data_IF_720780706752
#
_entry.id   IF_720780706752
#
_cell.length_a   1.000
_cell.length_b   1.000
_cell.length_c   1.000
_cell.angle_alpha   90.00
_cell.angle_beta   90.00
_cell.angle_gamma   90.00
#
_symmetry.space_group_name_H-M   'P 1'
#
loop_
_entity.id
_entity.type
_entity.pdbx_description
1 polymer ?
#
# COMPACT_ATOMS: atom_id res chain seq x y z
N UNK A 1 16.21 12.64 -8.76
CA UNK A 1 14.74 13.28 -8.02
C UNK A 1 14.07 12.37 -8.01
N UNK A 2 13.33 12.25 -7.24
CA UNK A 2 11.64 10.88 -6.56
C UNK A 2 11.67 9.55 -7.18
N UNK A 3 11.81 8.48 -6.33
CA UNK A 3 11.17 7.61 -6.68
C UNK A 3 10.89 6.70 -5.26
N UNK A 4 10.33 7.66 -4.47
CA UNK A 4 9.01 7.16 -3.14
C UNK A 4 7.85 6.68 -3.83
N UNK A 5 8.03 5.65 -4.30
CA UNK A 5 6.48 5.17 -5.32
C UNK A 5 5.26 5.30 -4.21
N UNK A 6 4.48 5.49 -4.40
CA UNK A 6 3.01 5.77 -3.54
C UNK A 6 1.88 5.04 -4.54
N UNK A 7 1.09 4.10 -4.44
CA UNK A 7 0.26 3.65 -5.04
C UNK A 7 -1.23 4.47 -4.90
N UNK A 8 -1.63 4.86 -5.83
CA UNK A 8 -3.24 5.46 -6.13
C UNK A 8 -3.91 5.62 -5.03
N UNK A 9 -3.75 4.37 -4.34
CA UNK A 9 -5.17 3.96 -3.18
C UNK A 9 -4.11 4.37 -2.01
N UNK A 10 -2.75 5.38 -1.88
CA UNK A 10 -2.36 5.38 -0.46
C UNK A 10 -1.40 4.38 0.49
N UNK A 11 -0.92 3.43 -0.29
CA UNK A 11 -0.26 2.65 0.30
C UNK A 11 1.27 3.05 0.14
N UNK A 12 1.85 3.07 0.58
CA UNK A 12 3.36 3.44 0.63
C UNK A 12 4.31 2.41 0.22
N UNK A 13 4.62 2.22 -1.38
CA UNK A 13 5.14 0.89 -1.57
C UNK A 13 6.26 1.19 -1.44
N UNK A 14 6.94 2.28 -1.22
CA UNK A 14 8.75 2.24 -0.49
C UNK A 14 8.88 2.28 0.78
N UNK A 15 7.40 1.57 1.19
CA UNK A 15 7.88 0.71 2.54
C UNK A 15 7.38 -0.55 2.65
N UNK A 16 7.03 -0.95 1.40
CA UNK A 16 6.40 -2.21 1.63
C UNK A 16 7.36 -3.83 1.69
N UNK A 17 7.80 -4.74 2.07
CA UNK A 17 8.71 -5.76 2.45
C UNK A 17 9.34 -6.51 1.04
N UNK A 18 8.32 -6.30 -0.21
CA UNK A 18 8.01 -6.68 -1.30
C UNK A 18 8.94 -6.14 -2.48
N UNK A 19 8.26 -4.45 -1.98
CA UNK A 19 9.27 -3.91 -3.08
C UNK A 19 10.50 -4.04 -3.68
N UNK A 20 10.84 -4.02 -4.89
CA UNK A 20 12.48 -4.50 -5.69
C UNK A 20 13.51 -3.67 -4.73
N UNK A 21 13.70 -2.19 -4.30
CA UNK A 21 14.94 -2.40 -3.32
C UNK A 21 14.99 -2.67 -1.68
N UNK A 22 13.64 -3.33 -1.29
CA UNK A 22 13.79 -3.06 0.14
C UNK A 22 13.53 -5.52 0.21
N UNK A 23 13.48 -5.86 -1.07
CA UNK A 23 12.80 -7.52 -0.50
C UNK A 23 14.28 -8.12 -0.51
N UNK A 24 14.49 -8.91 1.10
CA UNK A 24 15.32 -9.19 1.36
C UNK A 24 15.82 -10.76 0.90
N UNK A 25 16.57 -11.43 0.33
CA UNK A 25 17.02 -13.06 -0.41
C UNK A 25 16.04 -13.98 0.66
N UNK A 26 16.06 -14.03 1.96
CA UNK A 26 15.45 -14.61 3.24
C UNK A 26 13.71 -14.21 3.13
N UNK A 27 13.43 -13.39 2.47
CA UNK A 27 12.08 -13.15 2.23
C UNK A 27 11.79 -14.02 1.06
N UNK A 28 12.42 -13.75 -0.37
CA UNK A 28 12.61 -13.97 -1.56
C UNK A 28 12.40 -15.74 -1.17
N UNK A 29 12.88 -16.30 -0.41
CA UNK A 29 13.12 -18.09 -0.40
C UNK A 29 11.60 -18.47 0.25
N UNK A 30 11.43 -17.63 1.41
CA UNK A 30 10.33 -17.73 2.29
C UNK A 30 9.31 -17.78 1.54
N UNK A 31 8.83 -16.87 0.83
CA UNK A 31 7.57 -16.50 -0.30
C UNK A 31 7.39 -17.87 -1.78
N UNK A 32 8.70 -18.02 -2.08
CA UNK A 32 9.06 -18.76 -3.44
C UNK A 32 8.42 -20.20 -2.81
N UNK A 33 9.28 -20.76 -1.66
CA UNK A 33 8.50 -22.01 -0.65
C UNK A 33 7.38 -22.01 -0.40
N UNK A 34 6.46 -20.86 -0.07
CA UNK A 34 5.11 -21.34 0.29
C UNK A 34 4.26 -21.24 -0.81
N UNK A 35 4.64 -19.81 -1.68
CA UNK A 35 3.73 -20.18 -3.23
C UNK A 35 4.41 -20.88 -3.81
N UNK A 36 4.87 -22.17 -3.82
CA UNK A 36 5.41 -23.22 -5.15
C UNK A 36 6.02 -22.31 -5.98
N UNK A 37 6.76 -21.01 -6.14
CA UNK A 37 7.15 -20.23 -7.43
C UNK A 37 8.93 -19.56 -7.15
N UNK A 38 9.30 -19.72 -8.73
CA UNK A 38 10.61 -19.21 -8.49
C UNK A 38 10.75 -17.83 -8.11
N UNK A 39 12.11 -17.83 -7.19
CA UNK A 39 12.26 -16.56 -6.15
C UNK A 39 12.64 -15.69 -7.01
N UNK A 40 12.81 -15.40 -8.63
CA UNK A 40 13.25 -14.81 -9.50
C UNK A 40 11.79 -13.47 -9.74
N UNK A 41 10.72 -14.21 -9.33
CA UNK A 41 9.45 -13.72 -9.54
C UNK A 41 9.04 -13.21 -8.11
N UNK A 42 9.63 -13.40 -7.13
CA UNK A 42 9.34 -12.59 -5.67
C UNK A 42 10.34 -11.08 -5.45
N UNK A 43 9.90 -10.52 -6.48
CA UNK A 43 10.19 -8.72 -6.63
C UNK A 43 8.46 -8.29 -7.19
N UNK A 44 8.68 -6.70 -6.51
CA UNK A 44 7.38 -5.80 -6.55
C UNK A 44 7.96 -4.52 -7.01
N UNK A 45 7.47 -3.92 -8.12
CA UNK A 45 7.89 -2.66 -8.83
C UNK A 45 6.95 -1.13 -8.25
N UNK A 46 5.91 -1.60 -7.05
CA UNK A 46 4.95 -0.67 -6.93
C UNK A 46 3.30 -0.66 -7.84
N UNK A 47 2.92 0.33 -7.50
CA UNK A 47 1.46 0.35 -8.25
C UNK A 47 1.44 1.56 -9.24
N UNK A 48 2.34 1.94 -9.63
CA UNK A 48 2.58 2.80 -10.51
C UNK A 48 2.83 2.00 -12.36
N UNK A 49 3.12 3.13 -13.25
CA UNK A 49 3.50 2.65 -14.63
C UNK A 49 3.04 1.60 -15.18
N UNK A 50 1.54 1.23 -15.15
CA UNK A 50 1.42 0.17 -15.10
C UNK A 50 1.21 -1.15 -14.45
N UNK A 51 2.21 -0.69 -13.66
CA UNK A 51 1.98 -2.00 -12.38
C UNK A 51 1.12 -2.22 -11.50
N UNK A 52 1.34 -3.32 -10.87
CA UNK A 52 0.34 -3.82 -9.92
C UNK A 52 0.89 -4.48 -8.80
N UNK A 53 0.40 -5.08 -7.59
CA UNK A 53 0.74 -5.79 -6.97
C UNK A 53 0.85 -7.05 -7.22
N UNK A 54 2.32 -7.66 -6.83
CA UNK A 54 2.60 -8.85 -6.88
C UNK A 54 2.10 -10.20 -6.21
N UNK A 55 0.65 -9.88 -5.39
CA UNK A 55 0.54 -10.76 -4.81
C UNK A 55 -1.16 -10.64 -5.61
N UNK A 56 -1.54 -9.95 -6.45
CA UNK A 56 -2.43 -9.83 -7.96
C UNK A 56 -1.99 -10.56 -8.96
N UNK A 57 -0.82 -9.98 -9.47
CA UNK A 57 -0.43 -10.73 -10.27
C UNK A 57 0.52 -12.12 -10.31
N UNK A 58 0.17 -12.58 -9.27
CA UNK A 58 0.92 -14.32 -9.15
C UNK A 58 -0.49 -14.92 -8.79
N UNK A 59 -1.44 -14.12 -9.02
CA UNK A 59 -2.92 -14.73 -8.23
C UNK A 59 -3.87 -14.94 -9.85
N UNK A 60 -3.19 -14.29 -11.39
CA UNK A 60 -3.81 -13.97 -12.30
C UNK A 60 -4.81 -12.83 -12.31
N UNK A 61 -4.96 -11.98 -10.77
CA UNK A 61 -6.17 -11.03 -10.99
C UNK A 61 -5.70 -9.60 -11.11
N UNK A 62 -6.56 -8.79 -10.93
CA UNK A 62 -6.42 -7.48 -11.46
C UNK A 62 -7.01 -6.68 -10.34
N UNK A 63 -6.44 -5.47 -9.84
CA UNK A 63 -6.52 -4.40 -8.80
C UNK A 63 -7.87 -3.53 -9.09
N UNK A 64 -8.88 -3.65 -9.22
CA UNK A 64 -10.05 -2.73 -8.86
C UNK A 64 -9.96 -1.32 -8.65
N UNK A 65 -9.46 -1.39 -7.35
CA UNK A 65 -9.06 0.28 -6.98
C UNK A 65 -8.11 0.76 -7.92
N UNK A 66 -7.11 0.44 -8.58
CA UNK A 66 -6.31 1.01 -9.60
C UNK A 66 -6.81 0.89 -10.67
N UNK A 67 -7.39 0.09 -11.28
CA UNK A 67 -8.30 -0.04 -12.79
C UNK A 67 -9.17 1.79 -12.43
N UNK A 68 -9.84 1.92 -11.56
CA UNK A 68 -11.01 2.85 -11.05
C UNK A 68 -9.87 4.28 -10.85
N UNK A 69 -8.78 3.84 -10.54
CA UNK A 69 -8.00 5.41 -10.51
C UNK A 69 -7.41 5.33 -11.90
N UNK A 70 -7.17 4.90 -12.56
CA UNK A 70 -6.81 4.75 -14.21
C UNK A 70 -7.93 5.43 -15.14
N UNK A 71 -9.52 4.49 -15.04
CA UNK A 71 -10.57 4.80 -15.60
C UNK A 71 -10.87 6.55 -15.87
N UNK A 72 -10.55 6.64 -14.29
CA UNK A 72 -10.86 8.43 -13.32
C UNK A 72 -9.83 9.30 -14.20
N UNK A 73 -9.00 8.83 -14.51
CA UNK A 73 -7.49 9.62 -14.73
C UNK A 73 -7.17 10.38 -13.43
N UNK A 74 -7.14 9.45 -12.45
CA UNK A 74 -6.76 10.52 -11.03
C UNK A 74 -5.07 9.82 -10.95
N UNK A 75 -4.15 10.81 -10.43
CA UNK A 75 -3.06 9.59 -9.26
C UNK A 75 -3.23 9.50 -8.02
N UNK A 76 -4.14 10.06 -7.63
CA UNK A 76 -4.06 9.34 -5.83
C UNK A 76 -5.88 9.40 -5.86
N UNK A 77 -6.49 8.05 -5.40
CA UNK A 77 -7.81 8.31 -4.92
C UNK A 77 -8.44 9.54 -4.20
N UNK A 78 -7.50 10.08 -3.37
CA UNK A 78 -7.99 11.52 -2.79
C UNK A 78 -8.67 12.78 -3.57
N UNK A 79 -8.31 12.66 -4.62
CA UNK A 79 -8.57 13.85 -6.09
C UNK A 79 -9.90 13.11 -6.69
N UNK A 80 -10.14 12.21 -5.98
CA UNK A 80 -11.66 11.75 -6.77
C UNK A 80 -13.06 12.10 -6.19
N UNK A 81 -13.76 12.81 -6.94
CA UNK A 81 -15.10 13.31 -6.76
C UNK A 81 -15.83 12.78 -5.15
N UNK A 82 -15.27 11.20 -5.58
CA UNK A 82 -16.27 10.35 -4.96
C UNK A 82 -15.57 9.77 -3.68
N UNK A 83 -14.53 10.57 -3.34
CA UNK A 83 -13.69 10.54 -1.61
C UNK A 83 -14.30 10.70 -0.90
N UNK A 84 -14.16 9.64 0.28
CA UNK A 84 -13.83 8.32 -0.06
C UNK A 84 -14.79 7.20 0.09
N UNK A 85 -14.50 6.03 -0.61
CA UNK A 85 -15.15 5.86 -1.55
C UNK A 85 -15.60 3.94 -1.11
N UNK A 86 -16.20 2.97 -1.69
CA UNK A 86 -16.14 1.48 -0.80
C UNK A 86 -14.89 0.76 -1.58
N UNK A 87 -13.55 0.95 -2.08
CA UNK A 87 -12.67 0.48 -2.60
C UNK A 87 -12.27 0.45 -1.97
N UNK A 88 -11.78 1.44 -1.13
CA UNK A 88 -10.80 1.83 -0.43
C UNK A 88 -11.55 1.83 1.14
N UNK A 89 -12.62 1.18 1.54
CA UNK A 89 -13.19 1.05 2.66
C UNK A 89 -12.23 0.31 3.61
N UNK A 90 -12.12 0.83 5.18
CA UNK A 90 -11.01 0.22 5.60
C UNK A 90 -11.89 -1.16 6.22
N UNK A 91 -11.23 -2.75 6.09
CA UNK A 91 -12.59 -3.82 7.03
C UNK A 91 -11.59 -4.29 8.29
N UNK A 92 -11.95 -4.88 9.14
CA UNK A 92 -11.61 -5.12 10.39
C UNK A 92 -10.85 -6.64 9.79
N UNK A 93 -11.34 -7.51 8.85
CA UNK A 93 -10.73 -8.38 8.83
C UNK A 93 -9.46 -8.00 7.80
N UNK A 94 -8.08 -8.80 8.15
CA UNK A 94 -6.37 -8.80 8.17
C UNK A 94 -6.26 -7.36 8.34
N UNK A 95 -6.76 -6.91 9.31
CA UNK A 95 -6.10 -5.36 10.04
C UNK A 95 -4.88 -5.47 10.36
N UNK A 96 -4.39 -6.67 10.77
CA UNK A 96 -3.18 -7.18 11.94
C UNK A 96 -2.43 -7.53 10.53
N UNK A 97 -2.57 -7.99 9.34
CA UNK A 97 -1.78 -8.09 8.90
C UNK A 97 -1.68 -7.16 7.18
N UNK A 98 -2.62 -6.87 6.95
CA UNK A 98 -2.61 -5.80 5.45
C UNK A 98 -2.45 -4.50 6.22
N UNK A 99 -1.83 -3.87 5.13
CA UNK A 99 -1.95 -2.25 5.18
C UNK A 99 -2.92 -1.87 4.74
N UNK A 100 -4.35 -2.51 4.58
CA UNK A 100 -5.48 -1.57 3.91
C UNK A 100 -5.91 -0.86 4.34
N UNK A 101 -5.97 -0.86 5.97
CA UNK A 101 -7.04 0.36 6.59
C UNK A 101 -6.17 1.48 6.95
N UNK A 102 -4.55 1.37 6.63
CA UNK A 102 -4.16 2.67 6.45
C UNK A 102 -4.21 3.51 5.43
N UNK A 103 -5.05 2.96 4.10
CA UNK A 103 -5.31 3.96 3.10
C UNK A 103 -6.07 5.26 3.00
N UNK A 104 -6.53 4.77 3.51
CA UNK A 104 -7.67 6.14 3.74
C UNK A 104 -7.09 7.16 4.55
N UNK A 105 -6.36 7.06 5.87
CA UNK A 105 -5.31 7.75 6.93
C UNK A 105 -4.70 8.61 5.77
N UNK A 106 -3.54 7.54 5.24
CA UNK A 106 -2.64 8.36 4.50
C UNK A 106 -3.26 8.64 3.20
N UNK A 107 -4.29 8.69 2.55
CA UNK A 107 -5.13 9.49 1.65
C UNK A 107 -5.36 11.27 2.10
N UNK A 108 -5.88 10.67 3.37
CA UNK A 108 -6.06 12.33 3.99
C UNK A 108 -4.90 12.65 4.49
N UNK A 109 -3.71 12.61 5.30
CA UNK A 109 -2.56 13.50 4.98
C UNK A 109 -2.09 13.81 3.60
N UNK A 110 -1.76 13.06 2.74
CA UNK A 110 -1.44 13.13 1.34
C UNK A 110 -2.08 14.25 0.81
N UNK A 111 -3.65 14.34 1.08
CA UNK A 111 -4.17 15.52 0.70
C UNK A 111 -4.12 16.84 1.20
N UNK A 112 -3.85 16.82 2.48
CA UNK A 112 -3.92 17.74 3.85
C UNK A 112 -1.99 18.59 3.60
N UNK A 113 -1.22 17.78 3.26
CA UNK A 113 0.24 18.39 3.36
C UNK A 113 1.37 17.67 2.39
N UNK A 114 0.48 17.62 1.05
CA UNK A 114 0.90 17.06 -0.10
C UNK A 114 1.81 15.40 -0.03
N UNK A 115 1.59 14.83 -0.99
CA UNK A 115 2.47 13.82 -1.02
C UNK A 115 3.62 13.33 -0.41
N UNK A 116 4.71 14.51 -0.84
CA UNK A 116 5.97 13.99 -0.34
C UNK A 116 6.22 14.20 1.15
N UNK A 117 5.38 15.29 1.90
CA UNK A 117 5.49 16.02 3.07
C UNK A 117 4.88 14.82 3.79
N UNK A 118 4.21 14.04 3.56
CA UNK A 118 2.93 12.60 3.55
C UNK A 118 4.78 11.26 3.73
N UNK A 119 5.30 11.15 2.55
CA UNK A 119 6.22 10.13 2.65
C UNK A 119 6.97 10.30 3.32
N UNK A 120 7.48 11.19 4.81
CA UNK A 120 8.47 11.40 5.60
C UNK A 120 7.88 10.71 7.11
N UNK A 121 6.80 11.08 6.70
CA UNK A 121 5.66 10.15 7.74
C UNK A 121 5.07 9.05 7.80
N UNK A 122 5.11 8.37 6.74
CA UNK A 122 4.59 7.53 6.06
C UNK A 122 5.01 5.99 6.84
N UNK A 123 6.45 6.04 7.18
CA UNK A 123 6.77 4.69 7.95
C UNK A 123 6.54 4.84 9.47
N UNK A 124 6.37 6.15 10.08
CA UNK A 124 5.78 6.15 11.57
C UNK A 124 4.62 6.19 11.37
N UNK A 125 3.61 6.24 10.76
CA UNK A 125 2.20 5.45 10.63
C UNK A 125 2.11 4.17 10.35
N UNK A 126 3.21 3.53 10.09
CA UNK A 126 3.26 2.19 10.06
C UNK A 126 3.71 1.92 11.48
N UNK A 127 4.71 2.12 12.16
CA UNK A 127 4.60 1.80 13.23
C UNK A 127 3.91 1.93 14.07
N UNK A 128 3.17 3.29 14.18
CA UNK A 128 1.64 3.36 14.99
C UNK A 128 1.15 2.50 14.63
N UNK A 129 0.55 2.07 13.89
CA UNK A 129 -0.55 1.26 13.37
C UNK A 129 -0.39 -0.31 13.49
N UNK A 130 0.95 -0.78 13.42
CA UNK A 130 1.12 -2.21 13.74
C UNK A 130 1.80 -2.46 15.26
N UNK A 131 2.44 -1.52 15.71
CA UNK A 131 2.97 -1.27 17.04
C UNK A 131 2.07 -0.58 18.05
N UNK A 132 1.21 -0.29 17.97
CA UNK A 132 0.69 0.51 19.17
C UNK A 132 -0.59 -0.36 19.45
N UNK A 133 -1.23 -0.02 20.53
CA UNK A 133 -2.54 -0.26 21.14
C UNK A 133 -3.59 0.56 20.85
N UNK A 134 -4.83 0.09 20.91
CA UNK A 134 -5.60 1.42 20.73
C UNK A 134 -6.26 1.55 22.30
N UNK A 135 -6.02 3.09 22.60
CA UNK A 135 -6.60 3.56 23.89
C UNK A 135 -7.87 3.91 23.61
N UNK A 136 -9.49 3.38 23.92
CA UNK A 136 -10.29 4.15 23.68
C UNK A 136 -10.55 6.22 24.38
N UNK A 137 -10.39 6.31 23.04
CA UNK A 137 -10.92 8.00 23.16
C UNK A 137 -9.36 8.71 22.85
N UNK A 138 -7.89 7.79 22.67
CA UNK A 138 -6.83 8.10 22.88
C UNK A 138 -6.04 7.65 21.55
N UNK A 139 -6.39 7.05 20.97
CA UNK A 139 -6.03 6.33 19.75
C UNK A 139 -4.70 5.13 19.88
N UNK A 140 -3.94 5.22 19.02
CA UNK A 140 -2.75 4.17 19.23
C UNK A 140 -1.50 4.83 20.28
N UNK A 141 -1.69 4.00 21.19
CA UNK A 141 -0.27 4.49 22.24
C UNK A 141 0.35 3.24 22.13
#
# INVERSE_FOLDING_TARGET
MNSRIVAPCGIDCFNCELYESNVTEVLRERISTNLKIPKELVTCKGCHDGNQCLFLDLQGKTCETLACANDKGVDYCFECDTFPCKLIMPLANGADRFPQNMKVYNLCIMKRIGVEAWADEALDIRKIYFGKELEIGKGGR
#
